data_IF_256685957467
#
_entry.id   IF_256685957467
#
_cell.length_a   1.000
_cell.length_b   1.000
_cell.length_c   1.000
_cell.angle_alpha   90.00
_cell.angle_beta   90.00
_cell.angle_gamma   90.00
#
_symmetry.space_group_name_H-M   'P 1'
#
loop_
_entity.id
_entity.type
_entity.pdbx_description
1 polymer ?
#
# COMPACT_ATOMS: atom_id res chain seq x y z
N UNK A 1 5.51 6.08 0.95
CA UNK A 1 5.66 7.89 1.05
C UNK A 1 5.65 7.77 -0.68
N UNK A 2 4.87 9.52 -0.86
CA UNK A 2 5.09 9.50 -2.52
C UNK A 2 5.78 10.81 -2.54
N UNK A 3 6.18 11.05 -3.28
CA UNK A 3 6.98 12.36 -3.64
C UNK A 3 6.61 12.86 -5.47
N UNK A 4 5.88 13.82 -5.66
CA UNK A 4 5.77 14.69 -6.83
C UNK A 4 7.16 14.73 -7.88
N UNK A 5 7.38 14.17 -9.20
CA UNK A 5 9.04 14.37 -9.27
C UNK A 5 9.90 13.86 -8.55
N UNK A 6 11.36 14.54 -8.94
CA UNK A 6 12.82 13.98 -8.43
C UNK A 6 13.34 15.21 -7.90
N UNK A 7 12.35 16.12 -7.30
CA UNK A 7 12.96 17.51 -6.73
C UNK A 7 13.41 17.16 -5.17
N UNK A 8 12.94 16.02 -4.57
CA UNK A 8 13.28 15.89 -3.39
C UNK A 8 13.63 14.38 -3.07
N UNK A 9 14.61 13.89 -2.23
CA UNK A 9 14.55 12.63 -2.11
C UNK A 9 14.22 11.69 -1.07
N UNK A 10 13.28 12.56 -0.74
CA UNK A 10 12.44 12.19 0.38
C UNK A 10 10.67 12.17 0.09
N UNK A 11 9.83 11.65 1.15
CA UNK A 11 8.59 12.07 0.76
C UNK A 11 8.39 13.55 0.89
N UNK A 12 6.88 13.89 -0.43
CA UNK A 12 7.46 15.29 -0.34
C UNK A 12 5.26 15.41 -0.29
N UNK A 13 4.58 15.10 1.32
CA UNK A 13 3.25 15.25 1.48
C UNK A 13 2.70 16.54 1.08
N UNK A 14 3.19 17.39 0.88
CA UNK A 14 2.17 18.81 0.25
C UNK A 14 2.39 18.80 -1.16
N UNK A 15 3.38 18.56 -2.05
CA UNK A 15 3.30 18.49 -3.47
C UNK A 15 2.54 17.49 -3.59
N UNK A 16 2.22 16.45 -2.91
CA UNK A 16 1.18 14.83 -3.26
C UNK A 16 0.03 15.31 -3.27
N UNK A 17 -0.46 16.22 -2.12
CA UNK A 17 -1.76 17.41 -2.08
C UNK A 17 -2.03 18.56 -3.02
N UNK A 18 -1.19 18.92 -3.70
CA UNK A 18 -1.09 20.10 -4.55
C UNK A 18 -1.37 19.27 -5.92
N UNK A 19 -0.86 18.17 -6.31
CA UNK A 19 -1.05 17.08 -6.86
C UNK A 19 -2.54 16.60 -7.49
N UNK A 20 -3.39 16.29 -5.91
CA UNK A 20 -4.44 15.49 -5.79
C UNK A 20 -5.47 16.48 -6.29
N UNK A 21 -5.28 17.65 -5.54
CA UNK A 21 -6.19 19.04 -5.64
C UNK A 21 -6.53 19.49 -7.06
N UNK A 22 -4.96 19.33 -7.93
CA UNK A 22 -5.32 19.29 -9.21
C UNK A 22 -6.29 18.23 -10.09
N UNK A 23 -6.14 17.09 -9.79
CA UNK A 23 -6.53 16.32 -10.60
C UNK A 23 -8.28 16.25 -9.92
N UNK A 24 -8.89 15.92 -8.66
CA UNK A 24 -9.45 16.61 -8.33
C UNK A 24 -10.13 17.66 -8.90
N UNK A 25 -9.98 19.03 -9.27
CA UNK A 25 -10.50 20.38 -10.14
C UNK A 25 -10.65 19.58 -11.36
N UNK A 26 -9.84 19.03 -11.86
CA UNK A 26 -9.65 18.15 -13.25
C UNK A 26 -10.89 17.23 -13.81
N UNK A 27 -11.20 16.53 -12.82
CA UNK A 27 -12.42 15.19 -12.65
C UNK A 27 -13.92 16.28 -12.38
N UNK A 28 -13.80 17.37 -11.83
CA UNK A 28 -15.19 18.06 -11.49
C UNK A 28 -15.53 19.27 -13.18
N UNK A 29 -14.38 19.49 -13.50
CA UNK A 29 -14.60 20.38 -14.58
C UNK A 29 -15.12 19.05 -16.01
N UNK A 30 -14.88 17.68 -15.44
CA UNK A 30 -15.73 16.57 -17.30
C UNK A 30 -16.62 16.21 -15.55
N UNK A 31 -17.42 16.48 -14.85
CA UNK A 31 -18.75 15.78 -14.38
C UNK A 31 -18.26 15.05 -13.51
N UNK A 32 -17.15 14.25 -13.41
CA UNK A 32 -16.49 13.21 -12.55
C UNK A 32 -16.24 13.68 -10.89
N UNK A 33 -16.33 12.31 -10.44
CA UNK A 33 -15.53 12.11 -9.09
C UNK A 33 -14.46 11.29 -8.96
N UNK A 34 -13.51 11.31 -7.99
CA UNK A 34 -12.29 10.63 -7.35
C UNK A 34 -12.55 9.34 -7.61
N UNK A 35 -13.64 8.47 -7.49
CA UNK A 35 -14.51 7.38 -7.33
C UNK A 35 -14.63 6.36 -8.37
N UNK A 36 -15.02 7.95 -9.50
CA UNK A 36 -14.94 7.43 -11.05
C UNK A 36 -13.22 7.01 -11.54
N UNK A 37 -12.74 8.16 -11.27
CA UNK A 37 -11.47 7.56 -11.63
C UNK A 37 -10.26 6.55 -10.58
N UNK A 38 -10.95 6.33 -9.48
CA UNK A 38 -10.70 4.84 -8.81
C UNK A 38 -11.26 3.84 -9.69
N UNK A 39 -12.39 3.41 -9.97
CA UNK A 39 -12.89 2.52 -10.86
C UNK A 39 -12.55 2.53 -11.75
N UNK A 40 -12.16 3.14 -12.45
CA UNK A 40 -11.42 3.16 -14.16
C UNK A 40 -10.01 2.63 -13.63
N UNK A 41 -9.30 3.20 -12.67
CA UNK A 41 -8.19 2.31 -12.48
C UNK A 41 -8.37 0.75 -12.08
N UNK A 42 -8.90 0.50 -11.37
CA UNK A 42 -9.21 -0.72 -11.28
C UNK A 42 -9.67 -1.89 -11.75
N UNK A 43 -10.78 -1.34 -13.05
CA UNK A 43 -10.84 -1.91 -13.71
C UNK A 43 -9.73 -2.03 -15.14
N UNK A 44 -9.14 -1.05 -15.17
CA UNK A 44 -7.75 -1.14 -15.95
C UNK A 44 -6.58 -2.05 -15.14
N UNK A 45 -6.08 -1.74 -14.03
CA UNK A 45 -4.65 -2.44 -13.63
C UNK A 45 -5.35 -4.03 -12.58
N UNK A 46 -6.14 -3.72 -12.74
CA UNK A 46 -6.61 -5.35 -11.46
C UNK A 46 -6.93 -4.07 -9.76
N UNK A 47 -7.66 -5.00 -9.18
CA UNK A 47 -8.29 -4.62 -7.99
C UNK A 47 -7.13 -5.11 -6.91
N UNK A 48 -6.31 -3.83 -6.35
CA UNK A 48 -5.75 -4.51 -4.78
C UNK A 48 -6.17 -4.15 -3.52
N UNK A 49 -6.70 -5.53 -2.77
CA UNK A 49 -7.24 -5.44 -1.64
C UNK A 49 -6.00 -5.55 -0.65
N UNK A 50 -5.82 -4.48 0.39
CA UNK A 50 -4.85 -4.47 1.24
C UNK A 50 -5.30 -4.60 2.44
N UNK A 51 -5.11 -4.86 3.24
CA UNK A 51 -5.61 -4.96 5.36
C UNK A 51 -4.14 -5.17 5.91
N UNK A 52 -3.99 -3.78 6.79
CA UNK A 52 -2.87 -3.98 7.80
C UNK A 52 -3.47 -4.45 8.96
N UNK A 53 -2.51 -5.15 9.80
CA UNK A 53 -2.71 -5.67 11.21
C UNK A 53 -1.92 -5.20 11.90
N UNK A 54 -2.22 -4.80 12.76
CA UNK A 54 -1.17 -4.22 13.82
C UNK A 54 -1.51 -5.15 15.18
N UNK A 55 0.22 -5.67 15.95
CA UNK A 55 -0.07 -6.92 16.60
C UNK A 55 0.46 -6.33 17.69
N UNK A 56 0.47 -5.59 18.63
CA UNK A 56 0.84 -5.66 19.80
C UNK A 56 1.59 -6.86 20.76
N UNK A 57 3.57 -7.06 20.94
CA UNK A 57 3.98 -7.96 20.86
C UNK A 57 4.27 -7.62 22.90
N UNK A 58 4.01 -8.86 23.28
CA UNK A 58 4.42 -8.89 25.02
C UNK A 58 6.10 -8.22 24.69
N UNK A 59 6.80 -7.20 25.46
CA UNK A 59 8.24 -7.25 25.30
C UNK A 59 9.38 -8.52 25.97
N UNK A 60 8.28 -9.63 26.71
CA UNK A 60 8.95 -10.26 27.28
C UNK A 60 8.99 -11.68 26.24
N UNK A 61 8.32 -11.80 24.99
CA UNK A 61 8.07 -12.37 23.79
C UNK A 61 9.89 -12.22 23.40
N UNK A 62 9.91 -13.72 22.84
CA UNK A 62 11.56 -13.58 21.68
C UNK A 62 10.20 -13.33 20.79
N UNK A 63 11.57 -12.44 19.44
CA UNK A 63 11.91 -12.23 18.66
C UNK A 63 10.60 -12.86 17.70
N UNK A 64 9.50 -12.69 17.21
CA UNK A 64 9.04 -13.06 16.46
C UNK A 64 9.49 -13.35 15.02
N UNK A 65 10.22 -12.43 14.32
CA UNK A 65 10.67 -12.44 13.23
C UNK A 65 11.78 -13.82 13.44
N UNK A 66 12.47 -14.11 14.53
CA UNK A 66 13.41 -15.20 14.09
C UNK A 66 13.05 -16.56 14.53
N UNK A 67 11.85 -16.96 15.26
CA UNK A 67 10.43 -17.78 14.59
C UNK A 67 10.51 -17.76 13.20
N UNK A 68 9.41 -16.75 12.76
CA UNK A 68 8.96 -17.06 11.04
C UNK A 68 10.71 -17.08 10.55
N UNK A 69 11.94 -16.89 10.53
CA UNK A 69 12.84 -17.29 9.91
C UNK A 69 13.06 -18.89 9.89
N UNK A 70 13.06 -19.54 11.41
CA UNK A 70 13.41 -20.44 11.54
C UNK A 70 12.02 -21.86 10.79
N UNK A 71 10.77 -21.61 10.76
CA UNK A 71 9.45 -22.33 10.36
C UNK A 71 9.21 -21.24 9.28
N UNK A 72 9.28 -20.95 8.36
CA UNK A 72 8.39 -19.99 7.47
C UNK A 72 7.16 -21.18 7.26
N UNK A 73 5.99 -20.13 7.30
CA UNK A 73 4.50 -20.57 6.76
C UNK A 73 4.53 -21.30 5.69
N UNK A 74 4.18 -22.57 4.99
CA UNK A 74 4.02 -22.95 3.69
C UNK A 74 2.96 -22.50 3.44
N UNK A 75 1.89 -21.66 4.33
CA UNK A 75 0.36 -21.85 3.96
C UNK A 75 -0.60 -20.13 4.82
N UNK A 76 -0.90 -19.53 4.16
CA UNK A 76 -1.40 -18.40 5.10
C UNK A 76 -2.92 -18.43 4.60
N UNK A 77 -3.96 -18.40 5.50
CA UNK A 77 -5.51 -18.26 5.37
C UNK A 77 -6.07 -19.70 3.97
N UNK A 78 -5.25 -20.39 4.15
CA UNK A 78 -5.66 -21.64 3.07
C UNK A 78 -5.25 -21.17 1.76
N UNK A 79 -4.38 -20.96 1.10
CA UNK A 79 -3.89 -20.73 0.32
C UNK A 79 -2.00 -20.66 0.76
N UNK A 80 -1.56 -21.35 -0.41
CA UNK A 80 -0.27 -22.20 -0.34
C UNK A 80 1.11 -20.77 -0.74
N UNK A 81 1.64 -20.82 0.48
CA UNK A 81 2.95 -19.43 0.06
C UNK A 81 3.66 -19.85 -1.09
N UNK A 82 3.74 -19.22 -1.91
CA UNK A 82 4.85 -19.16 -3.50
C UNK A 82 6.35 -18.71 -3.13
N UNK A 83 6.19 -18.29 -2.47
CA UNK A 83 7.77 -17.42 -2.68
C UNK A 83 7.90 -16.66 -0.86
N UNK A 84 8.91 -16.81 -0.72
CA UNK A 84 9.66 -15.94 0.75
C UNK A 84 10.38 -15.71 0.64
N UNK A 85 11.17 -14.35 0.52
CA UNK A 85 11.71 -13.63 0.79
C UNK A 85 12.27 -12.74 2.40
N UNK A 86 13.67 -12.98 2.65
CA UNK A 86 14.36 -11.90 3.53
C UNK A 86 15.12 -11.09 3.06
N UNK A 87 15.21 -10.09 3.13
CA UNK A 87 16.00 -8.98 2.79
C UNK A 87 16.88 -8.53 3.50
#
# INVERSE_FOLDING_TARGET
GYTVGNKVWDKDGLSAIVAFSQLTGKLKAQGKTLWDKLEALYRQHGFYFNAQRSIALDPNSPPIGDKLRANPPSEIAGKKVSVTEDL
#
